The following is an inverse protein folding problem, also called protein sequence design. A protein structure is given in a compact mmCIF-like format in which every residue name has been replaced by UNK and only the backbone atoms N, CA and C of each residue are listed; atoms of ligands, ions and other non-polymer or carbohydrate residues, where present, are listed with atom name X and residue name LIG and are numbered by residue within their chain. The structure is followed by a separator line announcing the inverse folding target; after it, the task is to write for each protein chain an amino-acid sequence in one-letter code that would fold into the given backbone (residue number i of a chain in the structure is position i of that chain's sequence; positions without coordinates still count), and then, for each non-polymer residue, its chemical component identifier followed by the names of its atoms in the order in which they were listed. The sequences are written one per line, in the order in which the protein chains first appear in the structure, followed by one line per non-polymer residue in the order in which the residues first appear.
data_IF_601300010872
#
_entry.id   IF_601300010872
#
_cell.length_a   1.000
_cell.length_b   1.000
_cell.length_c   1.000
_cell.angle_alpha   90.00
_cell.angle_beta   90.00
_cell.angle_gamma   90.00
#
_symmetry.space_group_name_H-M   'P 1'
#
loop_
_entity.id
_entity.type
_entity.pdbx_description
1 polymer ?
#
# COMPACT_ATOMS: atom_id res chain seq x y z
N UNK A 1 -24.09 10.37 -11.91
CA UNK A 1 -23.42 9.98 -11.10
C UNK A 1 -22.46 10.05 -10.35
N UNK A 2 -21.95 10.11 -8.92
CA UNK A 2 -20.22 10.01 -9.15
C UNK A 2 -20.34 8.59 -8.70
N UNK A 3 -18.89 8.12 -9.42
CA UNK A 3 -18.71 6.47 -9.48
C UNK A 3 -18.29 6.17 -8.36
N UNK A 4 -18.96 4.48 -7.57
CA UNK A 4 -18.87 3.94 -6.47
C UNK A 4 -17.88 3.09 -6.35
N UNK A 5 -17.18 2.50 -7.85
CA UNK A 5 -15.92 1.60 -8.40
C UNK A 5 -15.68 2.17 -9.43
N UNK A 6 -14.74 1.84 -9.74
CA UNK A 6 -13.86 2.29 -11.44
C UNK A 6 -14.13 1.28 -12.32
N UNK A 7 -14.57 0.08 -11.99
CA UNK A 7 -14.79 -0.97 -12.99
C UNK A 7 -15.96 -0.79 -13.93
N UNK A 8 -16.73 0.05 -14.14
CA UNK A 8 -17.48 0.22 -15.20
C UNK A 8 -16.75 0.47 -16.42
N UNK A 9 -15.90 1.79 -15.49
CA UNK A 9 -14.64 3.40 -16.63
C UNK A 9 -13.85 2.11 -17.60
N UNK A 10 -13.28 0.88 -16.87
CA UNK A 10 -12.13 -0.08 -17.24
C UNK A 10 -12.86 -1.05 -18.34
N UNK A 11 -14.02 -1.37 -17.80
CA UNK A 11 -14.68 -1.89 -19.00
C UNK A 11 -14.70 -1.48 -20.26
N UNK A 12 -15.47 0.27 -19.85
CA UNK A 12 -15.39 0.88 -20.95
C UNK A 12 -14.34 0.96 -22.17
N UNK A 13 -12.93 1.13 -21.38
CA UNK A 13 -12.08 1.14 -22.17
C UNK A 13 -11.69 0.05 -22.80
N UNK A 14 -11.69 -1.09 -22.07
CA UNK A 14 -10.93 -2.76 -22.47
C UNK A 14 -12.01 -2.51 -23.71
N UNK A 15 -13.19 -2.34 -24.10
CA UNK A 15 -14.13 -1.97 -25.36
C UNK A 15 -14.15 -1.21 -26.14
N UNK A 16 -13.21 -0.20 -25.82
CA UNK A 16 -12.84 0.88 -27.21
C UNK A 16 -12.35 0.70 -28.18
N UNK A 17 -11.45 -0.92 -28.04
CA UNK A 17 -10.48 -1.31 -28.56
C UNK A 17 -10.88 -2.99 -29.29
N UNK A 18 -10.96 -3.66 -30.30
CA UNK A 18 -11.16 -4.91 -30.48
C UNK A 18 -10.03 -5.55 -30.08
N UNK A 19 -9.57 -7.08 -29.26
CA UNK A 19 -8.79 -7.57 -28.75
C UNK A 19 -8.83 -8.95 -29.34
N UNK A 20 -7.66 -9.13 -29.48
CA UNK A 20 -6.79 -10.83 -29.45
C UNK A 20 -6.37 -11.46 -28.61
N UNK A 21 -6.51 -12.56 -28.48
CA UNK A 21 -5.60 -13.18 -27.33
C UNK A 21 -3.92 -13.23 -26.92
N UNK A 22 -3.50 -12.42 -27.95
CA UNK A 22 -1.94 -12.12 -27.66
C UNK A 22 -2.35 -11.10 -27.44
N UNK A 23 -3.50 -9.73 -26.93
CA UNK A 23 -3.32 -8.63 -25.95
C UNK A 23 -3.15 -9.20 -24.62
N UNK A 24 -3.81 -10.69 -24.70
CA UNK A 24 -3.94 -10.94 -23.09
C UNK A 24 -3.06 -11.36 -22.52
N UNK A 25 -2.20 -10.92 -21.23
CA UNK A 25 -3.20 -10.40 -20.01
C UNK A 25 -3.44 -8.83 -20.60
N UNK A 26 -4.44 -8.09 -20.25
CA UNK A 26 -4.01 -6.58 -20.48
C UNK A 26 -4.78 -6.26 -18.90
N UNK A 27 -3.76 -5.34 -18.32
CA UNK A 27 -3.85 -4.93 -16.99
C UNK A 27 -4.48 -3.11 -16.89
N UNK A 28 -5.40 -2.82 -16.93
CA UNK A 28 -5.90 -1.66 -16.37
C UNK A 28 -5.38 -1.25 -14.97
N UNK A 29 -4.68 -0.19 -14.81
CA UNK A 29 -4.75 -0.06 -13.08
C UNK A 29 -5.26 2.10 -13.17
N UNK A 30 -5.76 2.21 -12.07
CA UNK A 30 -5.89 3.62 -11.74
C UNK A 30 -5.62 3.69 -10.55
N UNK A 31 -5.30 5.11 -10.02
CA UNK A 31 -5.05 5.71 -8.47
C UNK A 31 -6.92 6.49 -8.38
N UNK A 32 -7.83 5.31 -9.06
CA UNK A 32 -8.92 6.43 -9.49
C UNK A 32 -9.75 6.51 -7.80
N UNK A 33 -10.43 7.94 -7.93
CA UNK A 33 -11.29 8.23 -7.10
C UNK A 33 -12.37 7.62 -7.05
N UNK A 34 -13.15 7.42 -5.67
CA UNK A 34 -14.69 6.59 -5.76
C UNK A 34 -15.31 7.34 -4.96
N UNK A 35 -16.44 7.48 -4.87
CA UNK A 35 -17.27 7.88 -3.54
C UNK A 35 -18.67 6.77 -3.35
N UNK A 36 -18.85 6.93 -2.06
CA UNK A 36 -20.06 5.59 -1.35
C UNK A 36 -20.55 6.53 -0.45
N UNK A 37 -21.92 6.49 -0.29
CA UNK A 37 -22.69 7.06 0.65
C UNK A 37 -22.96 6.24 1.82
N UNK A 38 -22.04 6.11 2.49
CA UNK A 38 -21.92 6.00 3.63
C UNK A 38 -22.92 6.29 4.45
N UNK A 39 -23.46 5.89 6.14
CA UNK A 39 -24.11 6.23 6.80
C UNK A 39 -23.22 7.05 7.47
N UNK A 40 -24.15 8.47 7.95
CA UNK A 40 -23.22 9.50 9.09
C UNK A 40 -22.67 8.71 10.18
N UNK A 41 -23.57 7.58 10.76
CA UNK A 41 -22.93 6.92 12.25
C UNK A 41 -22.06 5.96 12.11
N UNK A 42 -21.42 5.96 10.54
CA UNK A 42 -20.57 5.03 10.10
C UNK A 42 -19.18 5.46 10.22
N UNK A 43 -19.16 6.57 9.67
CA UNK A 43 -17.83 7.48 9.02
C UNK A 43 -17.06 7.28 10.66
N UNK A 44 -15.61 7.21 10.06
CA UNK A 44 -14.45 6.88 11.36
C UNK A 44 -13.50 7.18 10.63
N UNK A 45 -12.80 8.43 10.84
CA UNK A 45 -11.77 9.32 10.57
C UNK A 45 -11.11 8.98 9.05
N UNK A 46 -10.29 8.10 9.01
CA UNK A 46 -9.89 7.74 7.51
C UNK A 46 -9.76 6.03 6.99
N UNK A 47 -10.31 5.55 8.53
CA UNK A 47 -11.05 4.27 8.28
C UNK A 47 -12.26 3.62 7.28
N UNK A 48 -12.82 5.16 7.30
CA UNK A 48 -14.48 4.73 6.67
C UNK A 48 -15.02 6.28 6.25
N UNK A 49 -14.77 6.49 4.94
CA UNK A 49 -14.80 7.59 4.66
C UNK A 49 -15.63 7.57 3.14
N UNK A 50 -16.46 8.88 3.06
CA UNK A 50 -17.24 8.87 1.67
C UNK A 50 -16.51 8.87 0.13
N UNK A 51 -15.49 9.73 0.27
CA UNK A 51 -14.14 9.65 -0.69
C UNK A 51 -13.41 9.08 -0.64
N UNK A 52 -12.88 8.31 -1.27
CA UNK A 52 -11.83 7.41 -1.31
C UNK A 52 -10.27 7.32 -2.64
N UNK A 53 -9.78 6.75 -2.38
CA UNK A 53 -8.88 6.78 -3.42
C UNK A 53 -8.18 5.42 -3.58
N UNK A 54 -8.08 4.78 -5.06
CA UNK A 54 -7.85 3.28 -4.20
C UNK A 54 -6.87 3.05 -5.51
N UNK A 55 -5.35 2.16 -5.19
CA UNK A 55 -4.57 1.48 -5.94
C UNK A 55 -5.26 0.44 -6.76
N UNK A 56 -6.11 0.97 -7.56
CA UNK A 56 -7.22 -0.38 -7.91
C UNK A 56 -6.96 -0.52 -9.44
N UNK A 57 -7.09 -1.98 -10.04
CA UNK A 57 -6.81 -2.24 -11.24
C UNK A 57 -7.80 -3.33 -11.50
N UNK A 58 -7.83 -4.09 -12.86
CA UNK A 58 -8.74 -4.76 -13.74
C UNK A 58 -7.75 -5.57 -14.35
N UNK A 59 -7.71 -6.77 -14.10
CA UNK A 59 -6.84 -7.74 -14.67
C UNK A 59 -8.08 -8.40 -16.42
N UNK A 60 -7.87 -8.31 -17.61
CA UNK A 60 -8.54 -9.31 -18.35
C UNK A 60 -7.74 -10.00 -18.90
N UNK A 61 -8.23 -11.46 -18.52
CA UNK A 61 -7.08 -12.86 -19.11
C UNK A 61 -8.34 -13.71 -19.53
N UNK A 62 -7.26 -14.65 -20.38
CA UNK A 62 -7.98 -16.06 -20.68
C UNK A 62 -8.39 -16.98 -19.35
N UNK A 63 -9.23 -17.63 -19.73
CA UNK A 63 -9.13 -19.07 -18.65
C UNK A 63 -8.23 -19.94 -18.39
N UNK A 64 -7.38 -19.82 -18.83
CA UNK A 64 -5.65 -20.68 -19.31
C UNK A 64 -4.95 -19.41 -18.60
N UNK A 65 -4.86 -18.15 -18.66
CA UNK A 65 -3.91 -17.25 -17.73
C UNK A 65 -4.17 -16.89 -16.32
N UNK A 66 -5.90 -17.11 -15.69
CA UNK A 66 -6.51 -16.55 -14.49
C UNK A 66 -5.76 -17.54 -13.65
N UNK A 67 -5.09 -18.70 -13.58
CA UNK A 67 -4.35 -18.87 -12.60
C UNK A 67 -3.21 -18.40 -12.34
N UNK A 68 -2.32 -18.03 -13.04
CA UNK A 68 -1.26 -17.61 -13.23
C UNK A 68 -1.33 -16.06 -12.49
N UNK A 69 -2.38 -15.51 -13.07
CA UNK A 69 -2.52 -14.10 -12.64
C UNK A 69 -3.13 -13.37 -11.71
N UNK A 70 -3.63 -14.69 -10.74
CA UNK A 70 -4.13 -14.67 -9.98
C UNK A 70 -3.33 -14.98 -8.06
N UNK A 71 -1.70 -15.80 -8.82
CA UNK A 71 -0.84 -15.98 -8.30
C UNK A 71 -0.02 -14.93 -7.92
N UNK A 72 0.15 -13.99 -9.54
CA UNK A 72 0.76 -12.53 -9.14
C UNK A 72 0.58 -12.12 -8.34
N UNK A 73 -0.95 -11.77 -8.50
CA UNK A 73 -1.54 -10.41 -7.24
C UNK A 73 -1.29 -10.92 -6.13
N UNK A 74 -1.68 -12.61 -5.80
CA UNK A 74 -1.06 -12.43 -4.49
C UNK A 74 -0.06 -12.49 -3.63
N UNK A 75 1.36 -13.08 -4.85
CA UNK A 75 2.44 -12.73 -4.55
C UNK A 75 2.70 -10.87 -4.45
N UNK A 76 2.15 -10.66 -5.37
CA UNK A 76 2.43 -9.15 -4.97
C UNK A 76 1.60 -8.41 -3.54
N UNK A 77 0.82 -8.89 -3.15
CA UNK A 77 0.05 -8.38 -1.71
C UNK A 77 0.96 -8.67 -0.42
N UNK A 78 1.79 -9.82 -0.81
CA UNK A 78 2.88 -9.96 -0.05
C UNK A 78 3.80 -9.56 -0.09
N UNK A 79 4.63 -9.25 -1.21
CA UNK A 79 5.94 -7.96 -1.06
C UNK A 79 5.39 -6.59 -0.56
N UNK A 80 4.11 -6.39 -0.58
CA UNK A 80 4.09 -4.97 -0.34
C UNK A 80 3.70 -5.25 1.61
N UNK A 81 3.42 -6.30 2.11
CA UNK A 81 3.46 -6.51 2.97
C UNK A 81 4.17 -6.64 3.90
N UNK A 82 5.23 -7.38 3.38
CA UNK A 82 6.66 -7.23 3.57
C UNK A 82 7.59 -6.01 3.91
N UNK A 83 7.42 -5.16 2.99
CA UNK A 83 7.89 -3.78 2.17
C UNK A 83 7.43 -3.40 3.61
N UNK A 84 5.90 -3.24 4.42
CA UNK A 84 5.59 -2.20 5.37
C UNK A 84 5.69 -3.06 6.35
N UNK A 85 6.55 -4.50 6.78
CA UNK A 85 6.84 -4.74 7.93
C UNK A 85 5.31 -5.37 8.53
N UNK A 86 4.43 -5.93 7.72
CA UNK A 86 3.27 -6.45 8.02
C UNK A 86 3.54 -8.05 8.19
N UNK A 87 3.77 -8.58 9.24
CA UNK A 87 4.22 -10.32 9.44
C UNK A 87 3.12 -10.85 9.64
N UNK A 88 1.67 -10.53 10.54
CA UNK A 88 0.85 -11.19 10.85
C UNK A 88 -0.76 -10.99 10.27
N UNK A 89 -0.26 -11.65 9.19
CA UNK A 89 -1.80 -11.48 7.86
C UNK A 89 -2.31 -13.18 7.52
N UNK A 90 -3.12 -13.00 7.12
CA UNK A 90 -3.72 -14.24 6.83
C UNK A 90 -4.63 -14.20 5.68
N UNK A 91 -5.79 -15.46 4.65
CA UNK A 91 -6.46 -15.03 3.71
C UNK A 91 -7.47 -15.39 4.36
N UNK A 92 -8.89 -15.08 4.04
CA UNK A 92 -9.97 -15.24 4.08
C UNK A 92 -10.50 -15.85 2.47
N UNK A 93 -11.05 -16.60 2.11
CA UNK A 93 -11.40 -17.31 0.83
C UNK A 93 -12.96 -17.37 1.13
N UNK A 94 -13.50 -16.52 0.50
CA UNK A 94 -15.11 -16.37 0.49
C UNK A 94 -16.01 -17.46 -0.90
N UNK A 95 -16.61 -17.97 -0.14
CA UNK A 95 -17.34 -19.02 -1.12
C UNK A 95 -18.61 -18.83 -1.19
N UNK A 96 -19.47 -19.55 -2.42
CA UNK A 96 -20.91 -19.60 -2.93
C UNK A 96 -21.47 -20.29 -1.54
N UNK A 97 -22.60 -19.93 -1.31
CA UNK A 97 -23.39 -21.42 -0.51
C UNK A 97 -24.41 -21.33 -1.69
N UNK A 98 -24.98 -22.32 -1.65
CA UNK A 98 -26.17 -23.13 -2.63
C UNK A 98 -27.31 -22.47 -2.10
N UNK A 99 -28.54 -22.59 -3.33
CA UNK A 99 -29.90 -21.92 -2.62
C UNK A 99 -30.42 -20.98 -2.15
N UNK A 100 -29.35 -19.75 -2.13
CA UNK A 100 -29.68 -18.52 -1.42
C UNK A 100 -30.47 -17.54 -2.17
N UNK A 101 -30.26 -17.69 -3.31
CA UNK A 101 -30.77 -16.44 -4.79
C UNK A 101 -29.98 -15.13 -4.58
N UNK A 102 -29.05 -15.36 -4.10
CA UNK A 102 -27.74 -14.33 -3.73
C UNK A 102 -27.25 -14.03 -4.44
N UNK A 103 -26.28 -15.42 -5.62
CA UNK A 103 -25.40 -15.51 -6.23
C UNK A 103 -25.96 -15.98 -7.53
N UNK A 104 -24.93 -15.38 -8.75
CA UNK A 104 -25.44 -15.85 -10.47
C UNK A 104 -25.78 -17.10 -10.41
N UNK A 105 -26.69 -17.55 -11.06
CA UNK A 105 -27.43 -18.62 -11.24
C UNK A 105 -26.74 -19.42 -12.66
N UNK A 106 -25.36 -19.70 -11.86
CA UNK A 106 -24.22 -20.29 -13.02
C UNK A 106 -22.90 -21.18 -12.90
N UNK A 107 -24.04 -22.26 -12.32
CA UNK A 107 -23.51 -23.01 -11.20
C UNK A 107 -21.92 -23.94 -11.62
N UNK A 108 -21.60 -24.32 -12.93
CA UNK A 108 -20.34 -24.88 -13.75
C UNK A 108 -19.59 -23.46 -13.55
N UNK A 109 -19.80 -22.66 -13.73
CA UNK A 109 -19.01 -21.34 -13.99
C UNK A 109 -17.91 -21.25 -12.30
N UNK A 110 -19.61 -21.15 -11.04
CA UNK A 110 -18.37 -21.18 -9.89
C UNK A 110 -18.09 -22.47 -9.56
N UNK A 111 -18.13 -23.65 -10.22
CA UNK A 111 -17.10 -24.52 -9.47
C UNK A 111 -15.96 -24.95 -10.02
N UNK A 112 -15.56 -24.22 -11.52
CA UNK A 112 -14.18 -23.75 -12.05
C UNK A 112 -13.83 -22.92 -10.83
N UNK A 113 -14.43 -21.90 -10.92
CA UNK A 113 -13.52 -20.22 -10.05
C UNK A 113 -13.08 -21.40 -8.88
N UNK A 114 -14.18 -21.85 -8.06
CA UNK A 114 -13.93 -22.72 -7.08
C UNK A 114 -12.63 -23.60 -6.73
N UNK A 115 -12.58 -24.50 -7.94
CA UNK A 115 -11.51 -24.96 -7.75
C UNK A 115 -9.77 -24.18 -8.37
N UNK A 116 -10.19 -22.87 -9.12
CA UNK A 116 -8.97 -22.66 -9.60
C UNK A 116 -8.24 -21.63 -8.46
N UNK A 117 -9.16 -20.74 -7.90
CA UNK A 117 -8.99 -20.10 -6.01
C UNK A 117 -8.58 -21.52 -5.81
N UNK A 118 -8.86 -22.34 -5.35
CA UNK A 118 -8.33 -23.42 -4.47
C UNK A 118 -6.89 -23.74 -4.71
N UNK A 119 -6.57 -24.28 -5.78
CA UNK A 119 -5.66 -24.02 -6.42
C UNK A 119 -4.06 -23.39 -6.23
N UNK A 120 -4.76 -21.83 -6.66
CA UNK A 120 -4.06 -21.07 -5.92
C UNK A 120 -3.76 -20.43 -4.77
N UNK A 121 -4.82 -21.22 -3.72
CA UNK A 121 -4.29 -20.94 -2.37
C UNK A 121 -3.45 -21.55 -1.87
N UNK A 122 -3.67 -23.07 -2.80
CA UNK A 122 -2.82 -23.98 -2.27
C UNK A 122 -0.86 -23.99 -2.14
N UNK A 123 -1.01 -22.94 -3.60
CA UNK A 123 0.45 -22.59 -3.81
C UNK A 123 1.10 -21.42 -3.45
N UNK A 124 0.31 -20.51 -2.91
CA UNK A 124 0.72 -19.38 -2.25
C UNK A 124 1.22 -19.25 -1.02
N UNK A 125 0.72 -20.52 -0.58
CA UNK A 125 1.55 -20.35 0.97
C UNK A 125 1.35 -19.87 2.26
N UNK A 126 0.03 -19.22 2.40
CA UNK A 126 -0.29 -18.21 2.86
C UNK A 126 -1.37 -18.77 3.66
N UNK A 127 -1.31 -18.83 5.23
CA UNK A 127 -2.74 -19.20 5.78
C UNK A 127 -4.42 -19.09 5.52
N UNK A 128 -5.01 -19.84 5.69
CA UNK A 128 -6.27 -19.39 5.10
C UNK A 128 -7.12 -20.12 5.31
N UNK A 129 -8.42 -19.47 5.67
CA UNK A 129 -9.71 -19.97 5.77
C UNK A 129 -10.61 -19.59 4.94
N UNK A 130 -11.72 -20.77 4.51
CA UNK A 130 -12.58 -20.87 3.66
C UNK A 130 -13.82 -20.79 4.75
N UNK A 131 -14.68 -19.83 3.94
CA UNK A 131 -16.37 -19.28 4.66
C UNK A 131 -17.12 -19.59 3.47
N UNK A 132 -18.51 -20.25 3.64
CA UNK A 132 -19.00 -20.16 2.59
C UNK A 132 -20.04 -19.34 3.42
N UNK A 133 -21.12 -18.70 1.83
CA UNK A 133 -22.09 -17.54 1.92
C UNK A 133 -21.35 -15.95 1.90
N UNK A 134 -20.06 -15.96 2.24
CA UNK A 134 -19.42 -14.20 1.95
C UNK A 134 -18.92 -14.17 0.97
N UNK A 135 -19.29 -14.90 -0.06
CA UNK A 135 -18.99 -14.54 -1.66
C UNK A 135 -19.81 -13.62 -2.15
N UNK A 136 -18.62 -12.64 -2.96
CA UNK A 136 -19.26 -11.43 -3.76
C UNK A 136 -20.50 -12.14 -4.32
N UNK A 137 -21.38 -11.34 -4.86
CA UNK A 137 -22.59 -11.94 -5.86
C UNK A 137 -22.10 -12.30 -7.38
N UNK A 138 -20.93 -12.30 -7.95
CA UNK A 138 -20.39 -12.02 -9.29
C UNK A 138 -19.11 -13.14 -9.56
N UNK A 139 -18.72 -13.52 -7.81
CA UNK A 139 -17.82 -14.56 -8.05
C UNK A 139 -16.99 -14.69 -6.47
N UNK A 140 -16.19 -15.79 -6.04
CA UNK A 140 -15.70 -15.84 -5.42
C UNK A 140 -14.08 -15.07 -4.35
N UNK A 141 -14.28 -14.28 -3.50
CA UNK A 141 -13.64 -13.29 -2.81
C UNK A 141 -12.13 -14.12 -1.98
N UNK A 142 -11.26 -13.61 -1.98
CA UNK A 142 -10.13 -13.58 -1.54
C UNK A 142 -9.68 -12.02 -0.65
N UNK A 143 -9.47 -11.92 0.61
CA UNK A 143 -9.75 -11.46 1.29
C UNK A 143 -8.51 -11.48 2.26
N UNK A 144 -7.65 -10.43 2.60
CA UNK A 144 -6.32 -10.30 3.17
C UNK A 144 -6.77 -9.47 4.39
N UNK A 145 -6.82 -10.61 5.69
CA UNK A 145 -7.36 -10.01 6.90
C UNK A 145 -5.49 -9.34 7.44
N UNK A 146 -5.87 -8.61 8.64
CA UNK A 146 -4.52 -8.09 9.08
C UNK A 146 -5.51 -7.68 10.42
N UNK A 147 -4.19 -8.59 11.60
CA UNK A 147 -4.56 -7.99 12.90
C UNK A 147 -4.43 -6.21 13.35
N UNK A 148 -5.20 -5.20 13.84
CA UNK A 148 -4.70 -4.21 14.22
C UNK A 148 -3.98 -4.23 15.51
N UNK A 149 -3.90 -2.92 16.11
CA UNK A 149 -2.88 -2.87 17.06
C UNK A 149 -3.74 -3.18 18.41
N UNK A 150 -5.08 -2.84 18.24
CA UNK A 150 -5.57 -3.33 19.39
C UNK A 150 -6.42 -4.83 19.39
N UNK A 151 -6.38 -5.47 18.39
CA UNK A 151 -6.28 -7.13 18.48
C UNK A 151 -7.63 -7.48 17.61
N UNK A 152 -8.51 -6.49 16.71
CA UNK A 152 -9.43 -6.35 16.01
C UNK A 152 -8.86 -6.95 14.32
N UNK A 153 -9.57 -7.81 13.67
CA UNK A 153 -8.89 -7.81 12.47
C UNK A 153 -10.01 -7.29 11.84
N UNK A 154 -9.41 -6.80 10.55
CA UNK A 154 -9.57 -5.92 9.16
C UNK A 154 -9.72 -6.60 8.42
N UNK A 155 -10.32 -6.45 7.17
CA UNK A 155 -9.51 -6.57 5.67
C UNK A 155 -9.29 -5.68 5.47
N UNK A 156 -7.62 -5.66 4.80
CA UNK A 156 -6.79 -4.66 4.24
C UNK A 156 -6.95 -4.73 2.79
N UNK A 157 -7.21 -5.67 2.17
CA UNK A 157 -7.39 -5.61 1.03
C UNK A 157 -8.45 -7.34 0.52
N UNK A 158 -9.12 -6.85 -0.65
CA UNK A 158 -9.97 -7.80 -1.48
C UNK A 158 -9.30 -8.54 -3.03
N UNK A 159 -8.88 -9.65 -3.39
CA UNK A 159 -8.74 -9.80 -4.65
C UNK A 159 -10.54 -10.62 -5.01
N UNK A 160 -10.61 -10.38 -6.02
CA UNK A 160 -12.00 -10.90 -6.54
C UNK A 160 -11.92 -11.62 -8.28
N UNK A 161 -12.36 -12.33 -8.27
CA UNK A 161 -12.36 -13.20 -9.32
C UNK A 161 -13.92 -13.02 -10.26
N UNK A 162 -13.98 -12.38 -11.39
CA UNK A 162 -15.13 -11.79 -11.82
C UNK A 162 -15.38 -12.64 -13.27
N UNK A 163 -16.86 -13.10 -13.01
CA UNK A 163 -16.66 -14.11 -14.50
C UNK A 163 -18.54 -13.65 -14.63
N UNK A 164 -18.84 -12.55 -14.44
CA UNK A 164 -20.24 -11.69 -14.88
C UNK A 164 -20.25 -10.94 -15.83
N UNK A 165 -19.27 -9.59 -15.02
CA UNK A 165 -19.63 -8.13 -15.94
C UNK A 165 -18.67 -8.24 -17.38
N UNK A 166 -18.06 -9.52 -17.28
CA UNK A 166 -17.60 -9.66 -18.88
C UNK A 166 -18.71 -9.78 -20.32
N UNK A 167 -19.29 -10.71 -19.47
CA UNK A 167 -20.87 -10.98 -20.05
C UNK A 167 -21.65 -9.90 -20.23
N UNK A 168 -21.87 -9.40 -19.05
CA UNK A 168 -22.97 -7.97 -19.12
C UNK A 168 -22.47 -6.95 -19.64
N UNK A 169 -21.12 -6.73 -19.98
CA UNK A 169 -20.67 -5.41 -20.67
C UNK A 169 -20.46 -5.78 -22.16
N UNK A 170 -20.52 -6.92 -22.59
CA UNK A 170 -20.26 -7.98 -23.40
C UNK A 170 -18.55 -7.67 -24.34
N UNK A 171 -17.93 -7.61 -23.10
CA UNK A 171 -16.64 -7.61 -23.51
C UNK A 171 -16.09 -8.90 -24.18
N UNK A 172 -15.46 -8.93 -25.36
CA UNK A 172 -15.12 -9.66 -25.93
C UNK A 172 -13.50 -9.93 -26.52
N UNK A 173 -12.98 -11.08 -26.85
CA UNK A 173 -11.55 -11.27 -27.67
C UNK A 173 -11.39 -12.11 -28.54
N UNK A 174 -10.62 -12.24 -29.33
CA UNK A 174 -10.37 -13.26 -30.48
C UNK A 174 -9.34 -14.21 -30.10
N UNK A 175 -9.83 -15.29 -29.57
CA UNK A 175 -8.91 -16.51 -29.01
C UNK A 175 -8.04 -16.77 -30.46
N UNK A 176 -7.48 -17.65 -29.97
CA UNK A 176 -6.59 -18.72 -31.14
C UNK A 176 -7.01 -19.72 -31.92
N UNK A 177 -9.09 -20.04 -31.60
CA UNK A 177 -9.75 -20.68 -32.57
C UNK A 177 -9.87 -19.94 -33.63
N UNK A 178 -9.92 -18.77 -33.79
CA UNK A 178 -10.93 -17.29 -34.10
C UNK A 178 -12.12 -17.21 -34.05
N UNK A 179 -12.52 -17.55 -32.86
CA UNK A 179 -14.05 -17.39 -32.42
C UNK A 179 -13.69 -15.89 -31.18
N UNK A 180 -14.81 -15.80 -30.85
CA UNK A 180 -14.77 -14.69 -30.22
C UNK A 180 -15.41 -15.35 -28.74
N UNK A 181 -14.53 -15.03 -27.57
CA UNK A 181 -14.58 -15.46 -26.11
C UNK A 181 -14.63 -14.34 -25.36
N UNK A 182 -14.79 -14.29 -24.06
CA UNK A 182 -15.42 -13.05 -22.98
C UNK A 182 -14.15 -13.32 -21.90
N UNK A 183 -13.51 -12.47 -21.97
CA UNK A 183 -12.00 -12.56 -20.95
C UNK A 183 -12.97 -12.86 -19.24
N UNK A 184 -12.11 -13.41 -18.65
CA UNK A 184 -12.00 -13.58 -17.25
C UNK A 184 -11.31 -12.05 -16.90
N UNK A 185 -12.34 -11.40 -15.60
CA UNK A 185 -11.70 -9.96 -14.79
C UNK A 185 -11.41 -10.66 -13.45
N UNK A 186 -9.99 -10.41 -13.42
CA UNK A 186 -9.71 -10.18 -11.53
C UNK A 186 -9.59 -8.91 -11.39
N UNK A 187 -10.22 -8.47 -10.23
CA UNK A 187 -10.20 -6.98 -9.69
C UNK A 187 -9.19 -7.30 -8.40
N UNK A 188 -8.43 -6.06 -8.12
CA UNK A 188 -7.49 -6.20 -7.49
C UNK A 188 -7.52 -4.98 -7.01
N UNK A 189 -6.83 -4.36 -5.60
CA UNK A 189 -6.71 -3.19 -5.02
C UNK A 189 -5.65 -3.49 -3.77
N UNK A 190 -4.37 -3.86 -3.93
CA UNK A 190 -3.39 -4.39 -2.70
C UNK A 190 -3.62 -4.36 -1.68
N UNK A 191 -3.51 -2.48 -1.39
CA UNK A 191 -3.36 -1.33 -0.69
C UNK A 191 -4.75 -0.77 -0.37
N UNK A 192 -5.98 -1.33 -0.75
CA UNK A 192 -6.86 -0.82 -0.47
C UNK A 192 -7.37 0.27 -0.79
N UNK A 193 -8.27 1.24 0.50
CA UNK A 193 -7.85 2.41 -0.24
C UNK A 193 -6.77 3.26 0.73
N UNK A 194 -6.63 4.38 0.34
CA UNK A 194 -5.38 5.25 0.37
C UNK A 194 -5.13 5.47 1.56
N UNK A 195 -6.41 6.17 2.10
CA UNK A 195 -7.19 6.40 3.28
C UNK A 195 -6.96 5.50 4.36
N UNK A 196 -7.99 4.22 4.40
CA UNK A 196 -7.76 3.21 5.13
C UNK A 196 -6.30 2.81 5.42
N UNK A 197 -5.48 2.79 4.32
CA UNK A 197 -4.32 2.46 4.60
C UNK A 197 -3.68 3.06 4.81
N UNK A 198 -3.32 4.21 5.38
CA UNK A 198 -2.73 5.49 5.83
C UNK A 198 -3.23 5.36 6.89
N UNK A 199 -4.20 5.06 7.25
CA UNK A 199 -4.51 4.91 8.76
C UNK A 199 -4.35 3.59 9.65
N UNK A 200 -4.25 2.42 8.82
CA UNK A 200 -3.33 1.62 9.24
C UNK A 200 -1.85 1.31 9.52
N UNK A 201 -1.32 2.39 8.43
CA UNK A 201 0.43 2.85 9.27
C UNK A 201 0.24 3.10 10.05
N UNK A 202 -0.35 4.21 10.32
CA UNK A 202 -0.25 5.20 11.46
C UNK A 202 -0.40 4.23 12.55
N UNK A 203 -1.42 3.74 12.76
CA UNK A 203 -1.39 2.62 13.80
C UNK A 203 0.10 1.44 13.94
N UNK A 204 -0.25 0.77 12.78
CA UNK A 204 1.12 0.17 12.59
C UNK A 204 2.35 0.69 13.27
N UNK A 205 2.73 1.62 12.55
CA UNK A 205 3.94 2.17 13.30
C UNK A 205 3.61 3.30 14.64
N UNK A 206 2.75 3.16 15.14
CA UNK A 206 2.15 4.03 16.41
C UNK A 206 2.80 5.61 15.70
N UNK A 207 2.72 6.12 15.10
CA UNK A 207 3.30 7.49 13.81
C UNK A 207 4.63 7.85 14.05
N UNK A 208 5.34 6.14 14.40
CA UNK A 208 6.98 6.81 13.94
C UNK A 208 7.11 6.04 12.66
N UNK A 209 7.08 6.45 11.94
CA UNK A 209 7.26 5.87 10.54
C UNK A 209 8.59 5.45 10.26
N UNK A 210 9.15 4.33 9.05
CA UNK A 210 10.09 4.33 8.54
C UNK A 210 10.64 5.91 7.97
N UNK A 211 12.17 6.06 7.72
CA UNK A 211 12.27 7.01 7.42
C UNK A 211 11.91 7.30 5.39
N UNK A 212 11.86 6.30 4.82
CA UNK A 212 11.34 6.58 3.77
C UNK A 212 9.66 6.94 3.76
N UNK A 213 9.20 6.21 4.90
CA UNK A 213 7.46 6.62 4.55
C UNK A 213 7.28 8.17 5.45
N UNK A 214 8.49 8.54 6.47
CA UNK A 214 8.39 9.57 7.77
C UNK A 214 8.12 10.88 6.88
N UNK A 215 7.03 11.98 7.10
CA UNK A 215 6.43 13.32 6.27
C UNK A 215 7.98 14.23 6.38
N UNK A 216 8.65 13.99 7.56
CA UNK A 216 9.86 14.54 7.97
C UNK A 216 10.88 13.45 8.03
N UNK A 217 11.64 13.76 6.93
CA UNK A 217 12.78 12.57 7.47
C UNK A 217 13.95 12.98 8.36
N UNK A 218 14.71 14.47 7.99
CA UNK A 218 15.56 15.07 8.99
C UNK A 218 15.34 16.41 9.78
N UNK A 219 15.66 16.56 10.33
CA UNK A 219 15.54 17.78 11.45
C UNK A 219 16.97 18.63 11.81
N UNK A 220 17.21 19.74 11.46
CA UNK A 220 18.18 20.09 11.28
C UNK A 220 18.19 20.80 12.72
N UNK A 221 19.31 20.38 13.70
CA UNK A 221 18.95 21.70 14.60
C UNK A 221 20.29 22.46 15.38
N UNK A 222 20.66 23.59 15.35
CA UNK A 222 21.82 24.71 15.83
C UNK A 222 21.61 24.55 17.12
N UNK A 223 23.09 24.50 17.75
CA UNK A 223 22.54 24.32 19.31
C UNK A 223 23.00 25.96 19.64
N UNK A 224 23.50 26.58 18.28
CA UNK A 224 23.54 28.40 19.23
C UNK A 224 23.26 29.20 17.42
N UNK A 225 22.58 30.23 18.03
CA UNK A 225 22.16 30.85 15.87
C UNK A 225 23.87 30.88 15.45
N UNK A 226 24.84 31.46 16.00
CA UNK A 226 26.17 31.29 15.77
C UNK A 226 26.23 29.90 14.35
N UNK A 227 25.47 29.28 14.27
CA UNK A 227 25.91 27.67 13.62
C UNK A 227 24.82 27.75 12.77
N UNK A 228 23.74 28.79 12.62
CA UNK A 228 22.50 28.77 11.31
C UNK A 228 23.13 28.61 10.24
N UNK A 229 24.09 29.59 9.63
CA UNK A 229 24.80 29.41 8.31
C UNK A 229 24.97 28.18 7.63
N UNK A 230 25.71 27.31 8.45
CA UNK A 230 25.88 25.61 8.70
C UNK A 230 25.30 24.82 8.55
N UNK A 231 24.02 25.06 9.08
CA UNK A 231 22.48 24.47 9.44
C UNK A 231 22.00 24.52 7.85
N UNK A 232 21.85 25.52 7.43
CA UNK A 232 21.58 26.22 6.33
C UNK A 232 21.98 25.63 5.65
N UNK A 233 23.42 25.50 4.86
CA UNK A 233 23.86 24.78 3.97
C UNK A 233 23.64 23.30 4.13
N UNK A 234 23.65 22.76 5.01
CA UNK A 234 23.17 21.27 5.34
C UNK A 234 21.77 20.94 4.86
N UNK A 235 20.57 21.83 5.28
CA UNK A 235 19.51 21.77 4.78
C UNK A 235 19.13 21.69 3.26
N UNK A 236 19.65 22.48 2.97
CA UNK A 236 19.90 22.95 0.96
C UNK A 236 20.35 21.73 0.59
N UNK A 237 21.52 20.86 0.97
CA UNK A 237 22.03 20.34 0.48
C UNK A 237 21.32 18.73 0.91
N UNK A 238 20.70 18.17 1.28
CA UNK A 238 19.66 17.35 1.95
C UNK A 238 18.26 17.73 1.23
N UNK A 239 17.79 18.78 1.02
CA UNK A 239 16.65 18.90 0.16
C UNK A 239 16.55 18.89 -1.50
N UNK A 240 17.72 19.18 -1.60
CA UNK A 240 18.66 18.88 -3.28
C UNK A 240 19.04 17.39 -3.66
N UNK A 241 19.18 17.14 -2.70
CA UNK A 241 18.96 15.45 -2.51
C UNK A 241 17.61 14.67 -2.37
N UNK A 242 16.37 15.38 -2.46
CA UNK A 242 15.33 15.20 -2.57
C UNK A 242 14.88 14.35 -1.02
N UNK A 243 15.77 14.79 0.47
CA UNK A 243 15.74 13.92 1.06
C UNK A 243 14.80 15.58 1.93
N UNK A 244 13.34 15.02 2.59
CA UNK A 244 12.39 16.06 3.13
C UNK A 244 12.52 16.03 4.76
N UNK A 245 13.36 17.67 4.38
CA UNK A 245 14.43 17.78 5.25
C UNK A 245 13.59 19.44 5.87
N UNK A 246 13.77 19.73 7.64
CA UNK A 246 13.68 21.18 7.93
C UNK A 246 14.95 21.31 8.72
N UNK A 247 14.88 22.55 8.89
CA UNK A 247 15.85 23.41 10.10
C UNK A 247 15.25 24.08 11.16
N UNK A 248 15.23 23.48 12.42
CA UNK A 248 14.54 24.36 13.22
C UNK A 248 15.75 25.97 13.87
N UNK A 249 15.96 26.46 13.23
CA UNK A 249 17.06 27.22 13.76
C UNK A 249 15.77 28.83 14.65
N UNK A 250 14.85 28.16 15.50
CA UNK A 250 13.75 28.83 16.07
C UNK A 250 14.84 29.39 17.64
N UNK A 251 13.94 30.45 18.26
CA UNK A 251 14.96 31.52 19.73
C UNK A 251 14.65 29.86 20.98
N UNK A 252 13.82 28.89 20.25
CA UNK A 252 13.77 27.88 21.31
C UNK A 252 15.11 27.39 22.31
N UNK A 253 15.15 26.92 23.36
CA UNK A 253 16.06 25.95 23.92
C UNK A 253 16.41 24.92 23.21
N UNK A 254 17.70 24.62 23.15
CA UNK A 254 17.82 23.54 22.59
C UNK A 254 17.02 22.47 22.99
N UNK A 255 17.17 22.10 24.45
CA UNK A 255 16.15 20.73 25.14
C UNK A 255 14.86 21.08 24.48
N UNK A 256 13.79 21.83 24.34
CA UNK A 256 12.93 22.12 23.69
C UNK A 256 12.63 21.88 21.82
N UNK A 257 13.81 22.24 21.46
CA UNK A 257 13.84 21.79 20.10
C UNK A 257 14.00 20.14 19.85
N UNK A 258 14.99 19.52 20.63
CA UNK A 258 14.95 18.11 20.65
C UNK A 258 13.56 17.66 21.58
N UNK A 259 13.00 17.77 21.99
CA UNK A 259 11.75 17.29 22.67
C UNK A 259 10.67 17.36 21.71
N UNK A 260 10.74 18.90 20.66
CA UNK A 260 9.86 18.54 19.82
C UNK A 260 9.90 17.69 18.39
N UNK A 261 11.01 17.79 18.57
CA UNK A 261 11.60 16.89 17.77
C UNK A 261 10.77 15.43 17.68
N UNK A 262 11.40 14.81 18.68
CA UNK A 262 10.91 13.74 19.22
C UNK A 262 9.34 13.02 19.86
N UNK A 263 8.48 15.04 19.80
CA UNK A 263 6.93 14.33 19.89
C UNK A 263 6.36 14.47 18.74
N UNK A 264 7.02 14.85 17.74
CA UNK A 264 7.11 15.08 16.07
C UNK A 264 7.08 13.62 15.60
N UNK A 265 8.31 13.00 16.38
CA UNK A 265 8.34 11.24 15.69
C UNK A 265 9.72 11.54 14.96
N UNK A 266 10.06 12.43 14.45
CA UNK A 266 11.33 12.43 13.40
C UNK A 266 12.18 11.63 13.20
N UNK A 267 12.25 10.75 12.55
CA UNK A 267 13.29 9.61 12.58
C UNK A 267 14.52 9.86 12.61
N UNK A 268 15.39 11.01 11.92
CA UNK A 268 16.53 11.09 12.23
C UNK A 268 16.54 13.02 12.33
N UNK A 269 17.17 13.38 13.87
CA UNK A 269 17.79 14.54 14.23
C UNK A 269 19.18 15.09 13.86
N UNK A 270 19.63 15.65 13.19
CA UNK A 270 21.11 16.34 13.17
C UNK A 270 21.33 17.57 14.44
N UNK A 271 22.43 17.40 14.88
CA UNK A 271 22.74 18.37 15.63
C UNK A 271 24.12 18.78 15.10
N UNK A 272 24.18 20.16 15.41
CA UNK A 272 25.05 21.01 14.97
C UNK A 272 25.78 22.26 15.40
N UNK A 273 27.09 22.02 16.15
CA UNK A 273 27.69 23.27 17.13
C UNK A 273 29.28 23.65 16.55
N UNK A 274 29.79 23.64 17.25
CA UNK A 274 30.91 24.33 16.72
C UNK A 274 31.77 23.72 16.22
N UNK A 275 32.19 22.27 16.67
CA UNK A 275 32.73 20.86 16.61
C UNK A 275 32.48 20.46 14.95
N UNK A 276 30.91 20.44 14.71
CA UNK A 276 30.42 20.34 13.78
C UNK A 276 30.55 20.87 12.18
N UNK A 277 30.45 22.16 12.42
CA UNK A 277 30.79 23.42 11.61
C UNK A 277 32.37 23.54 11.56
N UNK A 278 33.56 23.19 12.20
CA UNK A 278 34.82 23.29 12.08
C UNK A 278 35.77 21.72 11.54
N UNK A 279 34.65 20.35 11.75
CA UNK A 279 35.02 19.49 11.02
C UNK A 279 34.08 19.04 9.97
N UNK A 280 33.61 19.99 9.69
CA UNK A 280 32.02 19.64 8.69
C UNK A 280 31.42 17.75 8.68
N UNK A 281 31.10 17.79 9.78
CA UNK A 281 30.43 16.28 10.58
C UNK A 281 28.71 17.41 10.98
N UNK A 282 27.85 16.17 11.61
CA UNK A 282 26.87 16.23 11.69
C UNK A 282 27.13 15.66 13.08
N UNK A 283 26.57 16.09 14.09
CA UNK A 283 25.94 14.59 15.41
C UNK A 283 24.61 14.44 14.79
N UNK A 284 24.32 12.79 14.46
CA UNK A 284 23.29 12.45 14.31
C UNK A 284 22.60 11.84 15.57
N UNK A 285 21.38 11.58 15.77
CA UNK A 285 20.48 11.15 16.60
C UNK A 285 19.32 10.54 15.90
N UNK A 286 19.23 9.25 16.10
CA UNK A 286 17.46 9.24 15.90
C UNK A 286 16.63 9.12 16.73
N UNK A 287 15.37 8.87 16.32
CA UNK A 287 14.30 8.72 17.44
C UNK A 287 14.27 7.97 18.03
N UNK A 288 13.51 8.00 19.39
CA UNK A 288 13.62 7.19 20.85
C UNK A 288 15.07 6.66 21.19
N UNK A 289 16.48 6.81 20.66
CA UNK A 289 17.51 6.34 21.01
C UNK A 289 17.96 7.89 21.76
N UNK A 290 18.78 7.50 22.78
CA UNK A 290 20.08 8.50 23.22
C UNK A 290 21.21 8.42 22.79
N UNK A 291 21.31 7.54 21.98
CA UNK A 291 22.62 7.49 21.33
C UNK A 291 22.95 8.41 20.48
N UNK A 292 24.12 8.96 20.25
CA UNK A 292 24.29 9.94 19.08
C UNK A 292 25.92 9.81 18.78
N UNK A 293 25.60 9.96 17.52
CA UNK A 293 27.35 9.64 16.77
C UNK A 293 26.92 10.47 15.67
N UNK A 294 28.45 11.03 15.91
CA UNK A 294 29.49 12.08 14.96
C UNK A 294 29.74 11.50 14.20
N UNK A 295 29.38 12.12 12.52
CA UNK A 295 29.93 11.81 11.07
C UNK A 295 30.10 13.01 10.37
N UNK A 296 31.21 12.68 9.19
CA UNK A 296 31.14 13.54 8.31
C UNK A 296 29.66 13.46 6.94
N UNK A 297 29.47 15.04 7.10
CA UNK A 297 28.09 15.25 6.71
C UNK A 297 27.50 14.11 5.13
N UNK A 298 28.84 14.05 4.21
CA UNK A 298 28.36 13.71 3.47
C UNK A 298 28.17 11.86 3.55
N UNK A 299 28.97 11.36 4.50
CA UNK A 299 28.83 9.51 4.89
C UNK A 299 27.67 9.80 5.55
N UNK A 300 26.59 10.53 6.44
CA UNK A 300 25.86 10.40 6.86
C UNK A 300 24.40 10.44 5.72
N UNK A 301 24.49 11.39 4.43
CA UNK A 301 23.79 11.80 3.42
C UNK A 301 23.97 10.29 2.63
N UNK A 302 25.12 9.86 2.24
CA UNK A 302 24.91 7.98 1.66
C UNK A 302 24.15 7.05 2.14
N UNK A 303 24.65 7.03 3.42
CA UNK A 303 23.78 5.67 4.37
C UNK A 303 22.20 6.40 4.27
N UNK A 304 21.82 7.61 4.80
CA UNK A 304 20.73 7.92 4.38
C UNK A 304 19.72 7.83 3.39
N UNK A 305 20.17 7.78 2.10
CA UNK A 305 19.60 7.95 1.11
C UNK A 305 19.74 5.94 0.52
N UNK A 306 20.89 5.35 1.22
CA UNK A 306 21.07 3.78 0.93
C UNK A 306 19.72 3.37 1.96
N UNK A 307 18.80 4.08 2.85
CA UNK A 307 18.21 3.28 4.04
C UNK A 307 16.85 3.92 3.15
N UNK A 308 16.18 5.28 2.58
CA UNK A 308 15.76 5.51 2.05
C UNK A 308 15.01 4.80 0.76
N UNK A 309 15.95 4.33 -0.70
CA UNK A 309 16.29 3.68 -1.91
C UNK A 309 15.78 2.00 -1.54
N UNK A 310 16.14 1.29 -0.47
CA UNK A 310 16.13 0.40 0.54
C UNK A 310 14.81 -0.20 0.84
N UNK A 311 14.03 1.16 1.26
CA UNK A 311 13.23 1.14 2.19
C UNK A 311 13.00 0.21 3.14
N UNK A 312 14.42 1.00 3.89
CA UNK A 312 14.48 -0.21 5.29
C UNK A 312 13.68 0.67 6.58
N UNK A 313 13.34 -0.25 7.48
CA UNK A 313 12.68 -0.13 8.48
C UNK A 313 13.97 0.19 9.91
N UNK A 314 14.49 1.00 10.11
CA UNK A 314 15.49 1.52 10.63
C UNK A 314 15.17 1.26 12.42
N UNK A 315 13.76 0.70 12.70
CA UNK A 315 13.21 0.37 13.66
C UNK A 315 13.54 -0.94 14.39
N UNK A 316 13.42 -1.94 12.91
CA UNK A 316 13.90 -3.31 13.21
C UNK A 316 15.60 -4.04 12.85
N UNK A 317 16.19 -3.13 12.68
CA UNK A 317 17.58 -2.73 12.81
C UNK A 317 18.20 -3.13 13.59
N UNK A 318 17.95 -3.03 14.63
CA UNK A 318 18.09 -2.91 16.18
C UNK A 318 18.40 -4.43 16.70
N UNK A 319 17.72 -5.21 16.10
CA UNK A 319 17.78 -6.68 16.51
C UNK A 319 19.15 -7.60 15.88
#
# INVERSE_FOLDING_TARGET
FLKPMNCPHHHMIYKAEPRSYRDLPLRLAEYGTCYRYEQSGELAGLLRVRGMTMNDAHIYCSPEQAKAELLNVLNLHTQYYELFGLKDFWMRLSLAEKDTGKFVDEPELWQKAETLITEVMEEVGVPYEAVRGEAAFYGPKIDFQVTNVIGREETASTNQLDLVMGKRFGLTYIASDNQEHTPIIIHRAPLGTHERFVAFLIEHYGGAFPTWLAPLQVRVIPVASAFNDYAHGLNDSLYSSFVRTELDDSHDSFSKKIRSAAVAKIPNILIVGENEQAGQTVTWQRYGSKDRKTLAFDAFLELLQEEILKRQDWRTDDQ
#
